data_IF_106536583988
#
_entry.id   IF_106536583988
#
_cell.length_a   1.000
_cell.length_b   1.000
_cell.length_c   1.000
_cell.angle_alpha   90.00
_cell.angle_beta   90.00
_cell.angle_gamma   90.00
#
_symmetry.space_group_name_H-M   'P 1'
#
loop_
_entity.id
_entity.type
_entity.pdbx_description
1 polymer ?
#
# COMPACT_ATOMS: atom_id res chain seq x y z
N UNK A 1 11.64 -1.96 38.57
CA UNK A 1 10.91 -1.89 37.41
C UNK A 1 10.16 -3.06 36.99
N UNK A 2 8.89 -3.39 36.72
CA UNK A 2 8.48 -4.08 36.04
C UNK A 2 9.04 -4.49 34.96
N UNK A 3 9.61 -6.19 34.40
CA UNK A 3 10.00 -6.05 33.25
C UNK A 3 8.76 -5.84 31.99
N UNK A 4 9.37 -4.60 31.27
CA UNK A 4 8.77 -4.66 29.73
C UNK A 4 7.82 -6.19 28.80
N UNK A 5 6.94 -6.14 28.74
CA UNK A 5 6.19 -7.39 27.50
C UNK A 5 6.90 -7.43 26.87
N UNK A 6 7.61 -8.49 26.37
CA UNK A 6 7.84 -8.57 24.71
C UNK A 6 7.24 -9.51 24.00
N UNK A 7 7.34 -8.59 22.50
CA UNK A 7 6.28 -8.58 21.52
C UNK A 7 6.60 -9.94 21.36
N UNK A 8 7.80 -10.77 21.07
CA UNK A 8 8.22 -11.98 20.90
C UNK A 8 7.80 -13.35 21.76
N UNK A 9 6.98 -13.29 22.62
CA UNK A 9 7.15 -14.10 23.60
C UNK A 9 5.50 -14.02 23.14
N UNK A 10 4.42 -14.40 22.45
CA UNK A 10 3.01 -14.08 22.55
C UNK A 10 2.74 -15.14 23.93
N UNK A 11 1.51 -14.79 24.77
CA UNK A 11 0.92 -15.82 25.29
C UNK A 11 0.16 -16.91 24.46
N UNK A 12 -0.25 -18.13 24.88
CA UNK A 12 -0.32 -19.32 23.45
C UNK A 12 -1.74 -19.08 23.38
N UNK A 13 -2.73 -18.53 23.91
CA UNK A 13 -4.21 -17.72 23.06
C UNK A 13 -3.69 -17.00 22.31
N UNK A 14 -2.69 -16.06 22.00
CA UNK A 14 -2.64 -14.86 20.84
C UNK A 14 -1.83 -15.87 19.77
N UNK A 15 -1.08 -16.74 20.36
CA UNK A 15 -0.40 -17.65 19.38
C UNK A 15 -1.16 -18.45 18.55
N UNK A 16 -2.41 -19.19 19.37
CA UNK A 16 -2.88 -19.88 18.59
C UNK A 16 -4.13 -19.70 17.92
N UNK A 17 -4.78 -17.96 18.05
CA UNK A 17 -5.40 -17.11 17.33
C UNK A 17 -5.16 -16.89 15.85
N UNK A 18 -3.11 -16.04 15.72
CA UNK A 18 -2.16 -15.84 15.11
C UNK A 18 -2.29 -17.15 13.79
N UNK A 19 -1.91 -18.59 14.63
CA UNK A 19 -2.20 -19.61 14.04
C UNK A 19 -3.54 -20.25 13.17
N UNK A 20 -4.22 -19.88 13.71
CA UNK A 20 -5.50 -19.87 12.41
C UNK A 20 -5.89 -18.32 11.77
N UNK A 21 -5.42 -17.50 12.04
CA UNK A 21 -5.44 -16.14 11.31
C UNK A 21 -4.61 -16.77 10.19
N UNK A 22 -3.03 -17.09 10.16
CA UNK A 22 -2.53 -17.42 9.30
C UNK A 22 -2.86 -18.54 8.32
N UNK A 23 -3.70 -19.46 8.57
CA UNK A 23 -4.54 -20.36 7.56
C UNK A 23 -5.68 -19.31 7.41
N UNK A 24 -6.10 -19.01 7.32
CA UNK A 24 -7.00 -18.28 6.54
C UNK A 24 -6.63 -17.01 5.47
N UNK A 25 -5.18 -16.41 6.02
CA UNK A 25 -4.55 -15.75 4.98
C UNK A 25 -3.96 -16.89 3.66
N UNK A 26 -3.62 -17.86 4.49
CA UNK A 26 -2.56 -18.79 3.43
C UNK A 26 -3.94 -19.71 2.26
N UNK A 27 -5.13 -19.49 2.71
CA UNK A 27 -6.30 -20.15 1.88
C UNK A 27 -6.52 -18.73 0.70
N UNK A 28 -6.48 -17.76 1.19
CA UNK A 28 -6.60 -16.54 -0.05
C UNK A 28 -5.64 -16.16 -0.78
N UNK A 29 -4.37 -16.38 -0.35
CA UNK A 29 -2.74 -15.44 -0.72
C UNK A 29 -2.24 -16.78 -1.44
N UNK A 30 -1.62 -17.05 -2.45
CA UNK A 30 -0.99 -17.97 -3.58
C UNK A 30 0.52 -18.43 -2.09
N UNK A 31 1.12 -19.46 -2.48
CA UNK A 31 2.22 -19.35 -1.53
C UNK A 31 3.55 -18.75 -2.37
N UNK A 32 4.22 -18.15 -1.97
CA UNK A 32 5.52 -17.42 -2.31
C UNK A 32 6.80 -18.53 -3.16
N UNK A 33 6.96 -18.30 -4.53
CA UNK A 33 7.48 -19.38 -5.09
C UNK A 33 8.81 -18.62 -6.03
N UNK A 34 9.98 -18.92 -5.26
CA UNK A 34 11.22 -18.32 -5.84
C UNK A 34 11.24 -19.09 -6.95
N UNK A 35 11.83 -17.54 -7.85
CA UNK A 35 12.10 -17.71 -9.38
C UNK A 35 10.45 -18.01 -10.12
N UNK A 36 9.73 -17.52 -9.60
CA UNK A 36 8.43 -18.26 -10.29
C UNK A 36 7.35 -17.29 -10.16
N UNK A 37 7.11 -16.80 -9.07
CA UNK A 37 6.52 -15.63 -8.48
C UNK A 37 6.82 -14.11 -8.14
N UNK A 38 6.12 -12.93 -7.73
CA UNK A 38 6.16 -12.05 -7.10
C UNK A 38 4.66 -12.09 -6.61
N UNK A 39 4.34 -11.56 -5.34
CA UNK A 39 3.45 -11.42 -4.36
C UNK A 39 3.27 -9.70 -4.30
N UNK A 40 2.93 -8.89 -4.74
CA UNK A 40 2.64 -7.14 -4.11
C UNK A 40 1.83 -6.89 -3.70
N UNK A 41 1.56 -6.49 -2.62
CA UNK A 41 0.72 -5.83 -1.90
C UNK A 41 0.16 -4.16 -1.58
N UNK A 42 -0.56 -3.88 -1.73
CA UNK A 42 -0.42 -2.30 -0.84
C UNK A 42 -2.31 -2.38 0.25
N UNK A 43 -1.65 -1.87 1.37
CA UNK A 43 -2.37 -1.60 2.58
C UNK A 43 -2.33 -0.45 3.05
N UNK A 44 -3.70 0.82 3.18
CA UNK A 44 -3.40 1.72 3.82
C UNK A 44 -3.74 0.84 5.62
N UNK A 45 -2.43 0.92 6.41
CA UNK A 45 -2.61 0.82 7.71
C UNK A 45 -3.08 2.62 8.75
N UNK A 46 -4.85 2.44 9.04
CA UNK A 46 -4.71 3.65 9.66
C UNK A 46 -4.33 3.97 10.99
N UNK A 47 -3.83 4.94 10.39
CA UNK A 47 -3.23 5.68 11.73
C UNK A 47 -1.80 5.06 12.30
N UNK A 48 -0.99 4.28 11.64
CA UNK A 48 -0.23 3.45 11.71
C UNK A 48 1.09 4.40 12.19
N UNK A 49 0.87 4.16 14.00
CA UNK A 49 1.80 4.87 14.65
C UNK A 49 2.34 4.86 15.68
N UNK A 50 1.67 4.71 17.30
CA UNK A 50 1.31 4.36 18.16
C UNK A 50 0.62 3.10 18.75
N UNK A 51 1.33 2.42 19.58
CA UNK A 51 0.71 0.98 19.87
C UNK A 51 0.52 1.13 21.61
N UNK A 52 -0.26 0.25 22.00
CA UNK A 52 -0.65 -0.40 23.73
C UNK A 52 0.92 -1.38 23.88
N UNK A 53 1.65 -1.25 24.47
CA UNK A 53 2.32 -2.55 24.34
C UNK A 53 1.88 -3.57 26.01
N UNK A 54 0.99 -3.73 25.64
CA UNK A 54 0.29 -5.19 25.57
C UNK A 54 -0.39 -6.43 24.81
N UNK A 55 -1.03 -7.35 25.48
CA UNK A 55 -1.49 -8.42 24.73
C UNK A 55 -2.58 -8.14 24.55
N UNK A 56 -3.69 -7.03 25.01
CA UNK A 56 -4.86 -6.51 24.97
C UNK A 56 -4.91 -5.41 25.46
N UNK A 57 -5.81 -4.67 24.94
CA UNK A 57 -5.73 -2.88 25.37
C UNK A 57 -7.22 -2.86 26.09
N UNK A 58 -7.13 -2.23 27.27
CA UNK A 58 -7.88 -1.77 28.22
C UNK A 58 -9.22 -1.19 27.73
N UNK A 59 -10.39 -1.57 28.30
CA UNK A 59 -11.31 -0.02 28.23
C UNK A 59 -10.78 1.74 27.83
N UNK A 60 -11.39 2.32 27.60
CA UNK A 60 -11.04 3.59 27.69
C UNK A 60 -9.36 3.99 27.12
N UNK A 61 -8.64 3.03 26.83
CA UNK A 61 -7.36 3.20 27.16
C UNK A 61 -6.98 3.19 25.32
N UNK A 62 -5.96 4.40 24.86
CA UNK A 62 -5.91 4.39 23.41
C UNK A 62 -4.06 4.63 23.51
N UNK A 63 -3.14 4.55 22.73
CA UNK A 63 -4.02 3.93 21.28
C UNK A 63 -4.97 2.95 21.26
N UNK A 64 -5.94 2.10 20.89
CA UNK A 64 -6.44 0.64 20.72
C UNK A 64 -5.66 -0.22 19.99
N UNK A 65 -4.36 -0.36 18.99
CA UNK A 65 -3.74 -0.94 18.22
C UNK A 65 -2.53 -1.14 19.57
N UNK A 66 -2.15 -2.91 19.57
CA UNK A 66 -1.26 -3.64 20.68
C UNK A 66 -0.65 -4.70 20.13
N UNK A 67 0.21 -5.40 20.94
CA UNK A 67 0.59 -6.66 20.59
C UNK A 67 0.22 -7.64 19.67
N UNK A 68 -0.98 -8.13 20.05
CA UNK A 68 -1.59 -9.35 19.07
C UNK A 68 -2.14 -9.08 17.75
N UNK A 69 -2.48 -7.70 17.95
CA UNK A 69 -3.27 -6.87 16.28
C UNK A 69 -1.66 -6.47 15.70
N UNK A 70 -0.44 -6.22 16.22
CA UNK A 70 0.77 -6.52 15.49
C UNK A 70 0.99 -7.62 14.96
N UNK A 71 0.95 -8.64 15.87
CA UNK A 71 1.19 -10.04 15.25
C UNK A 71 0.41 -10.58 14.05
N UNK A 72 -1.39 -10.04 14.16
CA UNK A 72 -2.28 -10.13 12.84
C UNK A 72 -2.02 -9.70 11.59
N UNK A 73 -1.71 -8.30 11.88
CA UNK A 73 -1.05 -7.12 11.06
C UNK A 73 0.43 -8.12 10.42
N UNK A 74 1.53 -8.16 10.92
CA UNK A 74 2.55 -9.14 10.84
C UNK A 74 2.29 -10.70 9.67
N UNK A 75 1.25 -11.99 10.43
CA UNK A 75 0.82 -13.05 9.59
C UNK A 75 -0.11 -12.10 7.91
N UNK A 76 -0.29 -11.48 7.91
CA UNK A 76 -0.37 -10.65 6.47
C UNK A 76 0.26 -9.97 5.62
N UNK A 77 1.53 -9.61 6.18
CA UNK A 77 2.73 -8.60 5.15
C UNK A 77 3.62 -9.93 5.39
N UNK A 78 3.81 -11.28 5.97
CA UNK A 78 4.52 -11.87 6.07
C UNK A 78 4.63 -12.61 4.27
N UNK A 79 3.13 -12.71 4.06
CA UNK A 79 2.61 -13.60 2.70
C UNK A 79 3.48 -12.86 1.50
N UNK A 80 3.88 -11.78 1.33
CA UNK A 80 4.03 -11.02 0.27
C UNK A 80 5.67 -10.82 0.19
N UNK A 81 6.19 -10.21 -1.26
CA UNK A 81 7.04 -10.14 -1.00
C UNK A 81 7.34 -8.48 -1.12
N UNK A 82 6.76 -7.69 -1.33
CA UNK A 82 6.90 -6.53 -1.25
C UNK A 82 5.59 -5.78 -0.68
N UNK A 83 4.92 -4.81 0.08
CA UNK A 83 3.76 -4.42 0.77
C UNK A 83 4.19 -2.74 0.66
N UNK A 84 3.10 -1.92 0.26
CA UNK A 84 3.29 -0.42 0.45
C UNK A 84 2.51 -0.21 1.48
N UNK A 85 2.79 0.38 2.21
CA UNK A 85 2.08 1.12 3.47
C UNK A 85 1.69 2.63 3.56
N UNK A 86 0.34 2.66 3.43
CA UNK A 86 0.09 3.76 3.76
C UNK A 86 0.01 4.12 5.19
N UNK A 87 -0.26 5.77 5.48
CA UNK A 87 -0.67 6.58 6.97
C UNK A 87 0.20 6.00 8.16
N UNK A 88 1.57 5.56 7.73
CA UNK A 88 2.72 5.01 8.43
C UNK A 88 3.18 6.93 9.33
N UNK A 89 2.87 7.05 10.68
CA UNK A 89 3.09 8.08 11.22
C UNK A 89 4.00 8.79 11.74
N UNK A 90 4.49 9.89 12.11
CA UNK A 90 5.46 10.85 12.71
C UNK A 90 6.15 9.30 13.60
N UNK A 91 5.27 8.79 14.88
CA UNK A 91 6.10 8.05 15.59
C UNK A 91 6.18 6.47 15.10
N UNK A 92 7.20 6.25 14.90
CA UNK A 92 7.52 5.02 14.44
C UNK A 92 7.21 3.65 15.21
N UNK A 93 6.45 3.56 16.65
CA UNK A 93 6.60 2.61 17.31
C UNK A 93 5.80 1.50 17.12
N UNK A 94 4.39 1.18 16.41
CA UNK A 94 4.09 0.50 15.35
C UNK A 94 4.27 0.14 14.65
N UNK A 95 5.56 0.88 13.56
CA UNK A 95 6.52 -0.28 12.73
C UNK A 95 7.54 -0.69 13.36
N UNK A 96 8.32 -0.44 13.92
CA UNK A 96 9.28 -0.62 14.91
C UNK A 96 9.14 -2.20 15.78
N UNK A 97 8.07 -2.10 16.50
CA UNK A 97 7.53 -3.72 16.37
C UNK A 97 7.28 -4.71 15.66
N UNK A 98 5.99 -4.23 14.33
CA UNK A 98 6.16 -4.66 13.45
C UNK A 98 7.14 -5.56 12.89
N UNK A 99 8.34 -4.68 12.54
CA UNK A 99 9.77 -5.26 11.89
C UNK A 99 10.09 -5.89 13.13
N UNK A 100 9.96 -6.08 13.94
CA UNK A 100 10.65 -6.91 15.43
C UNK A 100 10.03 -8.58 15.00
N UNK A 101 8.63 -8.50 15.07
CA UNK A 101 7.66 -9.42 14.43
C UNK A 101 7.56 -10.13 13.43
N UNK A 102 8.40 -9.46 12.49
CA UNK A 102 8.90 -9.51 10.95
C UNK A 102 9.63 -10.63 10.99
N UNK A 103 10.96 -9.65 11.60
CA UNK A 103 12.07 -10.37 11.63
C UNK A 103 13.08 -9.93 10.61
N UNK A 104 14.54 -10.77 10.92
CA UNK A 104 15.76 -9.85 10.40
C UNK A 104 15.71 -10.02 8.64
N UNK A 105 15.04 -10.64 8.07
CA UNK A 105 14.60 -10.57 6.57
C UNK A 105 13.95 -9.75 6.10
N UNK A 106 13.36 -8.95 7.07
CA UNK A 106 12.66 -7.81 6.60
C UNK A 106 13.15 -6.45 6.34
N UNK A 107 12.91 -6.05 5.22
CA UNK A 107 14.02 -4.53 4.93
C UNK A 107 12.45 -3.95 5.24
N UNK A 108 12.56 -2.15 4.59
CA UNK A 108 11.65 -1.22 4.82
C UNK A 108 12.42 -0.25 3.90
N UNK A 109 11.79 0.82 3.63
CA UNK A 109 12.26 2.10 3.07
C UNK A 109 11.15 2.80 3.00
N UNK A 110 11.00 4.27 3.54
CA UNK A 110 9.97 5.06 3.89
C UNK A 110 10.68 6.36 3.18
N UNK A 111 9.58 7.38 3.08
CA UNK A 111 9.58 9.10 2.78
C UNK A 111 9.36 9.29 4.42
N UNK A 112 10.34 10.96 4.38
CA UNK A 112 9.90 11.65 5.94
C UNK A 112 8.24 12.25 5.82
N UNK A 113 8.32 12.59 6.81
CA UNK A 113 7.07 13.32 7.12
C UNK A 113 6.67 14.54 5.84
N UNK A 114 5.95 14.82 5.20
CA UNK A 114 5.60 16.08 4.84
C UNK A 114 5.43 17.38 6.20
N UNK A 115 5.88 18.25 5.66
CA UNK A 115 5.88 19.03 6.70
C UNK A 115 4.79 19.96 6.23
N UNK A 116 4.27 20.22 7.13
CA UNK A 116 2.43 21.02 7.03
C UNK A 116 1.33 20.23 7.57
N UNK A 117 -0.17 20.76 7.70
CA UNK A 117 -1.06 20.62 8.19
C UNK A 117 -1.18 19.27 7.09
N UNK A 118 -1.67 19.47 5.52
CA UNK A 118 -1.93 18.51 4.70
C UNK A 118 -0.99 17.45 4.61
N UNK A 119 -0.10 17.29 5.07
CA UNK A 119 1.19 16.17 5.22
C UNK A 119 0.55 15.01 6.25
N UNK A 120 -0.56 15.41 6.94
CA UNK A 120 -0.77 15.13 8.31
C UNK A 120 0.00 13.80 9.21
N UNK A 121 1.61 14.57 8.63
CA UNK A 121 2.57 13.65 9.53
C UNK A 121 2.38 12.38 9.67
N UNK A 122 2.15 12.03 8.23
CA UNK A 122 2.33 10.68 7.54
C UNK A 122 3.43 10.12 6.50
N UNK A 123 3.53 9.17 6.17
CA UNK A 123 5.13 8.98 5.48
C UNK A 123 4.10 7.80 4.86
N UNK A 124 4.80 7.30 3.74
CA UNK A 124 4.81 5.85 2.53
C UNK A 124 5.91 5.30 3.06
N UNK A 125 5.60 3.83 2.82
CA UNK A 125 7.03 3.08 3.32
C UNK A 125 6.78 1.77 2.27
N UNK A 126 7.88 1.34 2.24
CA UNK A 126 7.36 0.01 1.31
C UNK A 126 8.05 -1.17 2.52
N UNK A 127 7.55 -2.49 2.67
CA UNK A 127 7.73 -3.13 3.40
C UNK A 127 8.43 -4.22 2.63
N UNK A 128 9.66 -5.33 2.53
CA UNK A 128 10.28 -5.88 1.72
C UNK A 128 10.61 -7.37 2.72
N UNK A 129 11.10 -7.98 1.80
CA UNK A 129 11.15 -9.93 2.39
C UNK A 129 12.61 -9.53 1.33
N UNK A 130 13.80 -9.74 2.44
CA UNK A 130 15.45 -9.35 1.80
C UNK A 130 15.96 -11.25 1.03
N UNK A 131 14.92 -11.84 1.08
CA UNK A 131 15.42 -13.25 0.78
C UNK A 131 14.90 -13.72 -0.99
N UNK A 132 13.57 -12.48 -1.00
CA UNK A 132 12.71 -12.80 -2.32
C UNK A 132 13.05 -11.02 -3.11
N UNK A 133 13.57 -10.59 -2.69
CA UNK A 133 13.71 -8.98 -3.03
C UNK A 133 15.24 -8.04 -2.73
N UNK A 134 15.61 -7.32 -3.74
CA UNK A 134 16.58 -6.25 -3.51
C UNK A 134 16.05 -4.68 -4.05
N UNK A 135 16.52 -3.93 -3.31
CA UNK A 135 16.41 -2.07 -3.57
C UNK A 135 17.17 -2.48 -4.47
N UNK A 136 16.82 -2.20 -5.74
CA UNK A 136 17.63 -1.82 -7.44
C UNK A 136 18.06 -1.16 -7.58
N UNK A 137 18.33 0.53 -7.10
CA UNK A 137 18.79 1.79 -6.76
C UNK A 137 17.67 2.73 -6.97
N UNK A 138 16.63 2.76 -7.00
CA UNK A 138 15.86 3.91 -7.40
C UNK A 138 14.94 3.89 -5.70
N UNK A 139 15.05 5.19 -5.51
CA UNK A 139 14.05 5.63 -4.44
C UNK A 139 13.91 6.86 -4.63
N UNK A 140 12.28 7.39 -4.96
CA UNK A 140 12.18 8.95 -4.78
C UNK A 140 11.04 9.46 -5.33
N UNK A 141 10.87 10.48 -4.80
CA UNK A 141 9.59 11.00 -4.48
C UNK A 141 9.21 11.81 -6.09
N UNK A 142 8.05 11.58 -6.43
CA UNK A 142 7.42 12.78 -7.56
C UNK A 142 6.98 14.18 -7.22
N UNK A 143 7.96 15.37 -7.84
CA UNK A 143 7.87 16.35 -7.84
C UNK A 143 6.94 16.74 -8.92
N UNK A 144 6.30 18.07 -8.93
CA UNK A 144 5.93 18.36 -10.33
C UNK A 144 6.68 19.86 -10.35
N UNK A 145 7.59 19.39 -11.85
CA UNK A 145 7.86 20.33 -11.97
C UNK A 145 7.19 21.48 -12.52
N UNK A 146 7.59 22.80 -11.99
CA UNK A 146 7.09 24.21 -12.11
C UNK A 146 8.08 24.54 -13.35
N UNK A 147 6.97 24.14 -14.53
CA UNK A 147 7.85 24.49 -15.92
C UNK A 147 7.30 26.11 -16.25
N UNK A 148 8.18 27.09 -16.08
CA UNK A 148 7.31 28.27 -16.10
C UNK A 148 6.58 29.01 -17.24
N UNK A 149 6.05 28.40 -17.98
CA UNK A 149 5.51 28.21 -18.98
C UNK A 149 3.84 28.64 -19.26
N UNK A 150 3.90 28.18 -18.07
CA UNK A 150 2.09 28.12 -17.61
C UNK A 150 1.58 29.64 -17.47
N UNK A 151 2.65 30.74 -17.18
CA UNK A 151 2.33 32.41 -16.78
C UNK A 151 1.87 32.44 -15.56
N UNK A 152 2.47 31.41 -14.69
CA UNK A 152 1.52 31.32 -12.55
C UNK A 152 2.90 32.20 -12.64
N UNK A 153 2.81 33.47 -11.94
CA UNK A 153 3.51 34.06 -11.28
C UNK A 153 4.22 33.18 -10.02
N UNK A 154 5.46 34.19 -9.65
CA UNK A 154 6.45 33.58 -8.42
C UNK A 154 5.73 32.96 -7.11
N UNK A 155 4.11 33.12 -6.84
CA UNK A 155 3.18 32.10 -6.01
C UNK A 155 2.52 30.92 -6.29
N UNK A 156 3.79 30.25 -7.66
CA UNK A 156 3.28 28.93 -7.99
C UNK A 156 4.12 27.53 -7.02
N UNK A 157 5.00 28.33 -6.49
CA UNK A 157 5.96 27.71 -6.00
C UNK A 157 4.90 26.43 -4.45
N UNK A 158 4.05 27.31 -4.78
CA UNK A 158 3.29 26.64 -3.67
C UNK A 158 2.45 25.12 -3.63
N UNK A 159 2.54 24.71 -4.80
CA UNK A 159 1.79 23.14 -5.29
C UNK A 159 2.97 22.40 -5.84
N UNK A 160 2.86 21.71 -4.03
CA UNK A 160 3.65 20.26 -3.80
C UNK A 160 2.20 19.44 -3.70
N UNK A 161 2.54 18.52 -4.27
CA UNK A 161 1.30 17.48 -3.71
C UNK A 161 1.61 17.47 -1.98
N UNK A 162 0.35 17.54 -1.63
CA UNK A 162 0.20 17.47 -0.37
C UNK A 162 0.82 15.86 0.51
N UNK A 163 0.85 15.29 -0.12
CA UNK A 163 1.81 13.85 -0.28
C UNK A 163 2.28 13.24 -1.58
N UNK A 164 3.44 13.50 -1.65
CA UNK A 164 4.39 13.30 -2.83
C UNK A 164 4.36 11.92 -2.67
N UNK A 165 3.91 11.26 -4.50
CA UNK A 165 4.07 10.17 -4.23
C UNK A 165 5.20 9.46 -4.61
N UNK A 166 5.11 8.30 -3.80
CA UNK A 166 6.73 7.64 -3.50
C UNK A 166 6.96 6.16 -4.48
N UNK A 167 8.04 6.63 -4.95
CA UNK A 167 8.70 5.92 -5.87
C UNK A 167 10.03 4.77 -5.42
N UNK A 168 9.63 3.20 -5.47
CA UNK A 168 11.18 2.63 -5.30
C UNK A 168 11.15 1.27 -6.41
N UNK A 169 12.25 1.06 -6.79
CA UNK A 169 12.81 0.16 -7.36
C UNK A 169 13.23 -1.23 -7.37
N UNK A 170 12.60 -2.53 -7.44
CA UNK A 170 13.23 -3.74 -6.45
C UNK A 170 13.74 -4.32 -8.13
N UNK A 171 14.70 -5.70 -7.53
CA UNK A 171 15.11 -6.84 -8.34
C UNK A 171 14.61 -7.60 -7.74
N UNK A 172 14.35 -8.65 -8.33
CA UNK A 172 13.68 -10.38 -7.87
C UNK A 172 13.97 -11.20 -9.19
N UNK A 173 14.93 -12.11 -9.26
CA UNK A 173 14.77 -13.65 -10.23
C UNK A 173 15.61 -12.77 -11.58
N UNK A 174 16.42 -11.58 -11.67
CA UNK A 174 16.59 -10.77 -12.67
C UNK A 174 15.43 -9.78 -13.30
N UNK A 175 14.34 -9.76 -12.75
CA UNK A 175 13.35 -9.02 -13.08
C UNK A 175 13.02 -7.50 -12.39
N UNK A 176 13.51 -6.30 -12.87
CA UNK A 176 13.23 -5.59 -12.45
C UNK A 176 11.94 -4.54 -12.34
N UNK A 177 11.38 -3.91 -11.24
CA UNK A 177 9.81 -3.23 -11.48
C UNK A 177 10.24 -2.31 -10.11
N UNK A 178 9.27 -1.36 -10.50
CA UNK A 178 9.62 0.03 -10.04
C UNK A 178 7.80 -0.02 -9.31
N UNK A 179 7.78 0.28 -7.71
CA UNK A 179 6.68 0.47 -7.50
C UNK A 179 6.07 2.18 -6.75
N UNK A 180 5.10 2.43 -7.09
CA UNK A 180 4.63 3.77 -7.06
C UNK A 180 3.60 4.09 -6.31
N UNK A 181 3.73 4.22 -4.88
CA UNK A 181 2.85 4.37 -3.64
C UNK A 181 2.35 5.79 -3.97
N UNK A 182 1.16 5.54 -3.80
CA UNK A 182 0.13 7.21 -3.69
C UNK A 182 -1.12 6.93 -2.49
N UNK A 183 -0.94 8.23 -2.07
CA UNK A 183 -1.96 8.14 -0.80
C UNK A 183 -2.58 9.64 -1.30
N UNK A 184 -3.73 9.92 -2.64
CA UNK A 184 -4.25 11.41 -2.89
C UNK A 184 -5.11 11.73 -1.36
N UNK A 185 -5.31 13.02 -1.30
CA UNK A 185 -5.84 14.23 -0.22
C UNK A 185 -7.28 13.24 -0.90
N UNK A 186 -8.76 13.54 0.25
CA UNK A 186 -9.77 13.24 0.43
C UNK A 186 -10.54 14.54 -0.03
N UNK A 187 -9.43 16.00 0.19
CA UNK A 187 -9.84 17.26 -0.39
C UNK A 187 -11.28 17.58 -0.14
N UNK A 188 -11.93 18.98 0.05
CA UNK A 188 -13.50 19.27 0.02
C UNK A 188 -14.43 18.75 -1.38
N UNK A 189 -14.00 18.78 -2.55
CA UNK A 189 -15.06 18.19 -3.45
C UNK A 189 -13.86 17.29 -4.47
N UNK A 190 -14.48 16.16 -5.26
CA UNK A 190 -13.87 15.74 -6.38
C UNK A 190 -13.61 16.35 -7.36
N UNK A 191 -13.87 17.70 -7.40
CA UNK A 191 -13.30 18.69 -8.89
C UNK A 191 -11.84 18.92 -8.72
N UNK A 192 -11.71 19.30 -7.10
CA UNK A 192 -10.25 19.93 -6.75
C UNK A 192 -9.21 19.16 -7.20
N UNK A 193 -9.57 17.43 -7.22
CA UNK A 193 -8.59 16.56 -7.12
C UNK A 193 -7.76 16.26 -8.52
N UNK A 194 -9.22 16.28 -9.91
CA UNK A 194 -8.99 15.65 -11.14
C UNK A 194 -7.64 16.31 -11.70
N UNK A 195 -7.28 18.17 -11.34
CA UNK A 195 -5.87 18.31 -12.32
C UNK A 195 -4.62 17.47 -11.69
N UNK A 196 -4.53 16.98 -10.28
CA UNK A 196 -3.42 15.98 -9.41
C UNK A 196 -3.77 15.35 -10.15
N UNK A 197 -4.68 14.41 -10.14
CA UNK A 197 -4.69 12.96 -10.79
C UNK A 197 -4.04 13.00 -12.76
N UNK A 198 -4.74 14.19 -13.09
CA UNK A 198 -4.37 14.13 -14.15
C UNK A 198 -3.01 14.01 -14.24
N UNK A 199 -2.35 14.96 -13.42
CA UNK A 199 -0.98 15.58 -13.72
C UNK A 199 -0.22 14.34 -13.24
N UNK A 200 -0.71 13.21 -11.84
CA UNK A 200 0.19 11.81 -12.13
C UNK A 200 0.11 11.09 -13.61
N UNK A 201 -1.06 10.79 -13.95
CA UNK A 201 -1.42 9.91 -14.73
C UNK A 201 -0.51 10.27 -16.16
N UNK A 202 -0.80 11.56 -16.51
CA UNK A 202 0.63 11.97 -17.62
C UNK A 202 2.08 11.58 -17.27
N UNK A 203 2.33 12.01 -16.03
CA UNK A 203 4.19 11.32 -15.69
C UNK A 203 3.91 10.09 -15.68
N UNK A 204 3.16 9.48 -14.35
CA UNK A 204 3.36 7.91 -14.82
C UNK A 204 3.23 7.67 -15.64
N UNK A 205 2.48 7.92 -16.98
CA UNK A 205 2.91 7.53 -18.54
C UNK A 205 3.59 7.65 -19.26
N UNK A 206 4.82 8.97 -18.91
CA UNK A 206 5.66 9.35 -19.97
C UNK A 206 7.29 8.68 -18.96
N UNK A 207 6.79 8.54 -17.89
CA UNK A 207 7.87 7.28 -16.93
C UNK A 207 7.79 5.84 -17.65
N UNK A 208 7.03 5.83 -17.78
CA UNK A 208 6.18 4.38 -18.49
C UNK A 208 7.06 4.27 -19.50
N UNK A 209 7.26 5.18 -20.18
CA UNK A 209 8.11 5.29 -21.80
C UNK A 209 9.32 5.17 -21.72
N UNK A 210 9.90 5.70 -20.93
CA UNK A 210 10.84 6.58 -20.38
C UNK A 210 11.83 4.77 -19.80
N UNK A 211 11.30 4.20 -19.03
CA UNK A 211 11.43 2.91 -18.15
C UNK A 211 11.10 1.56 -19.61
N UNK A 212 11.02 1.63 -20.17
CA UNK A 212 10.63 0.38 -21.39
C UNK A 212 12.04 0.38 -22.04
N UNK A 213 12.65 1.35 -22.32
CA UNK A 213 13.80 1.40 -23.08
C UNK A 213 15.27 0.16 -21.49
N UNK A 214 14.68 -0.14 -20.87
CA UNK A 214 15.26 -0.77 -19.81
C UNK A 214 14.44 -2.16 -19.23
N UNK A 215 13.18 -2.67 -20.27
CA UNK A 215 12.72 -3.88 -19.75
C UNK A 215 11.94 -3.61 -18.51
N UNK A 216 11.89 -2.62 -17.92
CA UNK A 216 11.74 -2.48 -15.71
C UNK A 216 9.98 -2.11 -15.72
N UNK A 217 9.46 -3.13 -15.12
CA UNK A 217 8.01 -3.04 -14.59
C UNK A 217 7.55 -1.83 -13.74
N UNK A 218 6.51 -0.88 -14.35
CA UNK A 218 5.94 0.08 -13.59
C UNK A 218 4.52 -0.25 -13.08
N UNK A 219 4.54 -0.40 -12.06
CA UNK A 219 2.87 -0.31 -11.30
C UNK A 219 2.59 0.40 -10.25
N UNK A 220 1.98 1.11 -10.23
CA UNK A 220 0.70 2.20 -9.40
C UNK A 220 0.07 1.38 -8.34
N UNK A 221 0.12 1.70 -6.96
CA UNK A 221 -0.67 1.42 -5.81
C UNK A 221 -0.53 2.30 -4.82
N UNK A 222 -2.01 1.89 -4.03
CA UNK A 222 -1.92 2.60 -2.72
C UNK A 222 -3.50 2.97 -2.71
N UNK A 223 -3.62 4.03 -1.73
CA UNK A 223 -4.99 4.40 -1.43
C UNK A 223 -5.30 5.83 -2.40
N UNK A 224 -5.95 5.88 -3.45
CA UNK A 224 -5.97 6.68 -4.46
C UNK A 224 -7.24 7.53 -3.86
N UNK A 225 -8.49 7.08 -3.41
CA UNK A 225 -9.34 8.03 -2.95
C UNK A 225 -10.43 8.30 -4.09
N UNK A 226 -10.51 7.21 -5.07
CA UNK A 226 -11.16 7.38 -6.38
C UNK A 226 -12.67 6.74 -5.85
N UNK A 227 -14.14 7.29 -5.97
CA UNK A 227 -14.77 6.43 -5.60
C UNK A 227 -15.57 5.44 -6.37
N UNK A 228 -15.78 5.94 -7.25
CA UNK A 228 -15.64 4.38 -7.70
C UNK A 228 -15.80 4.38 -9.54
N UNK A 229 -16.04 3.43 -10.49
CA UNK A 229 -15.57 3.63 -11.74
C UNK A 229 -16.35 4.35 -12.34
N UNK A 230 -15.71 5.42 -13.59
CA UNK A 230 -16.75 6.07 -14.49
C UNK A 230 -16.56 7.72 -13.22
N UNK A 231 -16.62 7.55 -12.37
CA UNK A 231 -16.45 9.59 -11.62
C UNK A 231 -15.29 10.03 -12.41
N UNK A 232 -15.57 11.23 -12.33
CA UNK A 232 -14.16 12.01 -12.95
C UNK A 232 -12.93 11.79 -12.44
N UNK A 233 -12.39 11.17 -11.11
CA UNK A 233 -11.28 10.56 -10.55
C UNK A 233 -10.82 9.31 -11.41
N UNK A 234 -10.98 8.50 -11.46
CA UNK A 234 -11.61 7.33 -12.29
C UNK A 234 -11.14 7.84 -13.27
N UNK A 235 -12.13 8.41 -14.12
CA UNK A 235 -10.96 9.45 -15.63
C UNK A 235 -9.86 9.78 -15.55
N UNK A 236 -9.59 10.88 -14.81
CA UNK A 236 -8.67 11.35 -14.72
C UNK A 236 -7.23 10.74 -14.47
N UNK A 237 -7.29 9.57 -13.98
CA UNK A 237 -6.47 8.41 -13.38
C UNK A 237 -5.91 7.48 -14.18
N UNK A 238 -6.97 7.11 -15.45
CA UNK A 238 -7.22 6.37 -16.55
C UNK A 238 -6.77 7.14 -17.51
N UNK A 239 -6.85 8.30 -17.94
CA UNK A 239 -6.61 9.23 -19.13
C UNK A 239 -5.95 8.74 -19.55
N UNK A 240 -4.82 8.37 -19.19
CA UNK A 240 -3.44 8.19 -20.25
C UNK A 240 -3.38 6.57 -20.33
N UNK A 241 -3.99 5.89 -20.12
CA UNK A 241 -3.86 4.31 -20.21
C UNK A 241 -4.02 3.33 -19.10
N UNK A 242 -3.45 4.14 -17.94
CA UNK A 242 -3.36 3.15 -16.71
C UNK A 242 -4.34 2.55 -16.62
N UNK A 243 -4.57 1.41 -16.31
CA UNK A 243 -5.42 0.49 -16.17
C UNK A 243 -5.78 -0.46 -14.84
N UNK A 244 -6.52 -0.26 -13.55
CA UNK A 244 -6.60 -0.80 -12.75
C UNK A 244 -6.98 -2.51 -13.06
N UNK A 245 -6.23 -2.91 -12.30
CA UNK A 245 -6.22 -4.76 -12.38
C UNK A 245 -7.75 -5.46 -11.99
N UNK A 246 -8.06 -6.19 -13.10
CA UNK A 246 -9.35 -6.25 -13.33
C UNK A 246 -9.69 -7.31 -12.55
N UNK A 247 -8.82 -8.00 -11.91
CA UNK A 247 -8.71 -9.41 -10.44
C UNK A 247 -9.21 -8.35 -9.28
N UNK A 248 -9.48 -6.90 -9.05
CA UNK A 248 -9.50 -6.23 -7.48
C UNK A 248 -10.90 -5.65 -8.19
N UNK A 249 -11.73 -5.51 -9.61
CA UNK A 249 -12.39 -4.42 -9.72
C UNK A 249 -13.69 -4.79 -8.93
N UNK A 250 -14.58 -6.37 -8.80
CA UNK A 250 -15.60 -6.08 -7.86
C UNK A 250 -15.33 -6.48 -6.07
N UNK A 251 -14.16 -6.50 -5.67
CA UNK A 251 -13.69 -6.51 -4.58
C UNK A 251 -14.17 -4.84 -3.65
N UNK A 252 -14.37 -5.14 -2.15
CA UNK A 252 -14.66 -3.84 -1.36
C UNK A 252 -13.36 -3.72 -1.32
N UNK A 253 -12.99 -2.91 -0.65
CA UNK A 253 -11.82 -2.38 -0.46
C UNK A 253 -11.72 -1.54 1.33
N UNK A 254 -13.00 -0.89 1.53
CA UNK A 254 -12.82 -0.82 2.44
C UNK A 254 -13.77 -1.58 3.51
N UNK A 255 -13.68 -1.99 4.94
CA UNK A 255 -14.63 -3.01 5.88
C UNK A 255 -15.96 -2.07 6.46
N UNK A 256 -16.59 -1.29 5.65
CA UNK A 256 -17.59 -0.02 5.80
C UNK A 256 -18.07 -0.48 4.21
N UNK A 257 -17.64 -0.64 3.44
CA UNK A 257 -18.29 -0.98 1.95
C UNK A 257 -19.33 -1.92 2.60
N UNK A 258 -20.81 -1.40 1.81
CA UNK A 258 -21.88 -2.23 1.02
C UNK A 258 -21.85 -2.78 -0.01
N UNK A 259 -22.89 -4.02 -0.05
CA UNK A 259 -22.83 -4.71 -1.45
C UNK A 259 -23.62 -3.46 -2.29
N UNK A 260 -22.78 -3.43 -3.50
CA UNK A 260 -23.33 -2.24 -4.22
C UNK A 260 -23.55 -0.92 -4.85
N UNK A 261 -22.58 -0.77 -3.41
CA UNK A 261 -21.96 1.01 -3.00
C UNK A 261 -20.45 0.73 -2.18
N UNK A 262 -19.50 -0.32 -3.35
CA UNK A 262 -18.44 -0.32 -2.91
C UNK A 262 -17.60 1.02 -3.01
N UNK A 263 -16.86 1.37 -2.43
CA UNK A 263 -15.29 2.39 -2.86
C UNK A 263 -14.38 2.05 -3.58
N UNK A 264 -13.79 2.78 -4.11
CA UNK A 264 -12.63 2.18 -5.66
C UNK A 264 -11.15 3.42 -5.05
N UNK A 265 -11.27 3.30 -3.47
CA UNK A 265 -10.29 4.05 -2.58
C UNK A 265 -8.68 3.43 -2.93
N UNK A 266 -8.70 2.08 -2.79
CA UNK A 266 -7.49 1.64 -3.11
C UNK A 266 -7.26 0.40 -4.36
N UNK A 267 -5.90 0.76 -5.05
CA UNK A 267 -5.83 0.81 -6.56
C UNK A 267 -4.46 -0.35 -6.47
N UNK A 268 -4.25 -1.20 -7.41
CA UNK A 268 -3.19 -1.38 -7.97
C UNK A 268 -3.01 -1.26 -9.47
N UNK A 269 -2.58 -0.95 -10.27
CA UNK A 269 -2.87 -0.52 -11.76
C UNK A 269 -1.29 -0.55 -12.27
N UNK A 270 -1.45 -0.55 -13.61
CA UNK A 270 -0.14 -0.73 -14.93
C UNK A 270 -0.49 -0.56 -16.28
N UNK A 271 0.25 -0.08 -16.98
CA UNK A 271 0.09 0.25 -18.44
C UNK A 271 0.28 -1.14 -19.17
N UNK A 272 -0.68 -1.73 -20.16
CA UNK A 272 -0.94 -2.72 -20.68
C UNK A 272 -0.81 -2.58 -22.12
N UNK A 273 -0.67 -3.76 -22.76
CA UNK A 273 -0.09 -4.17 -24.25
C UNK A 273 -1.32 -3.72 -25.36
N UNK A 274 -1.05 -2.90 -26.00
CA UNK A 274 -2.06 -2.71 -27.23
C UNK A 274 -2.46 -1.54 -27.12
N UNK A 275 -2.57 -0.53 -26.05
CA UNK A 275 -2.18 1.02 -26.18
C UNK A 275 -1.97 2.10 -26.87
N UNK A 276 -2.19 2.27 -28.14
CA UNK A 276 -1.52 3.36 -28.86
C UNK A 276 -0.50 3.59 -28.14
N UNK A 277 0.77 3.39 -28.39
CA UNK A 277 2.20 4.11 -28.16
C UNK A 277 2.82 3.66 -26.97
N UNK A 278 2.16 2.53 -26.15
CA UNK A 278 2.96 2.66 -24.60
C UNK A 278 3.37 1.26 -24.52
N UNK A 279 4.37 1.04 -23.77
CA UNK A 279 5.22 -0.21 -23.03
C UNK A 279 4.24 -0.57 -21.97
N UNK A 280 4.87 -2.40 -21.99
CA UNK A 280 3.85 -2.89 -21.15
C UNK A 280 4.38 -3.57 -19.96
N UNK A 281 3.78 -3.57 -18.71
CA UNK A 281 3.99 -4.86 -17.68
C UNK A 281 4.56 -5.91 -18.45
N UNK A 282 6.24 -6.09 -18.37
CA UNK A 282 7.03 -7.52 -18.64
C UNK A 282 6.10 -8.35 -17.89
N UNK A 283 5.96 -8.59 -16.66
CA UNK A 283 5.45 -9.56 -15.96
C UNK A 283 3.89 -9.65 -16.19
N UNK A 284 3.52 -11.39 -16.31
CA UNK A 284 2.52 -11.28 -16.58
C UNK A 284 1.13 -11.61 -14.83
N UNK A 285 0.32 -10.49 -14.95
CA UNK A 285 -0.30 -10.87 -13.91
C UNK A 285 -1.23 -11.88 -13.85
N UNK A 286 -1.46 -12.68 -12.78
CA UNK A 286 -1.73 -14.41 -12.86
C UNK A 286 -3.28 -14.01 -11.84
N UNK A 287 -2.94 -13.78 -10.50
CA UNK A 287 -4.19 -13.84 -9.85
C UNK A 287 -4.10 -12.09 -8.82
N UNK A 288 -4.98 -12.19 -8.12
CA UNK A 288 -5.04 -10.87 -7.24
C UNK A 288 -6.34 -10.98 -6.35
N UNK A 289 -6.24 -10.11 -5.49
CA UNK A 289 -7.28 -10.70 -4.41
C UNK A 289 -7.50 -9.28 -3.03
N UNK A 290 -8.25 -9.54 -2.52
CA UNK A 290 -8.37 -8.94 -1.18
C UNK A 290 -7.60 -9.75 -0.26
N UNK A 291 -7.46 -9.59 1.68
CA UNK A 291 -7.52 -10.08 2.56
C UNK A 291 -8.79 -9.84 3.63
N UNK A 292 -9.51 -10.49 3.61
CA UNK A 292 -10.86 -9.86 4.32
C UNK A 292 -10.28 -10.33 5.73
N UNK A 293 -10.05 -9.65 7.03
CA UNK A 293 -9.92 -9.63 7.78
C UNK A 293 -11.10 -10.07 9.19
N UNK A 294 -12.38 -9.28 8.51
CA UNK A 294 -13.41 -9.18 9.54
C UNK A 294 -13.99 -10.36 9.64
N UNK A 295 -14.57 -10.88 9.33
CA UNK A 295 -15.00 -12.34 10.20
C UNK A 295 -13.91 -13.31 11.18
N UNK A 296 -12.28 -13.21 11.09
CA UNK A 296 -11.45 -13.94 11.40
C UNK A 296 -10.68 -12.87 12.65
N UNK A 297 -10.79 -11.89 12.57
CA UNK A 297 -10.49 -10.82 13.82
C UNK A 297 -11.14 -10.25 14.45
N UNK A 298 -12.42 -9.68 13.77
CA UNK A 298 -13.50 -8.80 14.56
C UNK A 298 -13.99 -9.89 15.95
N UNK A 299 -13.47 -9.57 17.23
CA UNK A 299 -13.87 -10.12 18.42
C UNK A 299 -15.65 -9.61 19.31
N UNK A 300 -15.65 -9.53 20.61
CA UNK A 300 -16.93 -9.02 20.47
C UNK A 300 -17.04 -7.23 20.34
N UNK A 301 -15.92 -6.61 19.64
CA UNK A 301 -16.07 -5.28 18.91
C UNK A 301 -16.80 -4.79 18.04
N UNK A 302 -17.08 -3.84 17.79
CA UNK A 302 -17.63 -3.10 16.50
C UNK A 302 -16.52 -3.43 15.51
N UNK A 303 -17.24 -3.16 14.04
CA UNK A 303 -16.41 -3.04 12.60
C UNK A 303 -15.54 -1.76 13.36
N UNK A 304 -16.04 -0.78 13.46
CA UNK A 304 -15.17 0.82 14.17
C UNK A 304 -13.97 0.56 15.21
N UNK A 305 -14.17 -0.08 16.15
CA UNK A 305 -13.24 -0.33 16.63
C UNK A 305 -12.05 -1.35 16.48
N UNK A 306 -12.64 -2.27 15.35
CA UNK A 306 -11.91 -3.04 14.62
C UNK A 306 -10.74 -2.57 13.88
N UNK A 307 -11.33 -1.10 12.97
CA UNK A 307 -10.91 -0.47 11.92
C UNK A 307 -9.56 0.16 12.91
N UNK A 308 -9.71 0.79 14.40
CA UNK A 308 -8.13 0.90 14.74
C UNK A 308 -7.54 0.28 15.85
N UNK A 309 -7.97 -1.22 15.25
CA UNK A 309 -6.94 -2.21 16.35
C UNK A 309 -6.35 -2.65 14.87
N UNK A 310 -6.96 -3.23 13.59
CA UNK A 310 -6.12 -3.26 12.40
C UNK A 310 -6.22 -2.32 11.32
N UNK A 311 -7.40 -2.19 10.56
CA UNK A 311 -7.37 -0.85 9.62
C UNK A 311 -8.96 -0.95 9.13
N UNK A 312 -9.48 0.33 8.61
CA UNK A 312 -10.57 0.51 7.61
C UNK A 312 -10.42 -0.12 6.57
N UNK A 313 -9.05 -0.06 5.75
CA UNK A 313 -9.21 -0.63 4.86
C UNK A 313 -8.42 -1.98 4.60
N UNK A 314 -8.69 -2.96 3.44
CA UNK A 314 -8.44 -4.38 3.43
C UNK A 314 -7.32 -4.16 2.55
N UNK A 315 -6.09 -5.22 2.81
CA UNK A 315 -4.68 -5.53 1.92
C UNK A 315 -5.38 -5.86 0.45
N UNK A 316 -4.67 -4.88 -0.78
CA UNK A 316 -5.37 -5.72 -1.65
C UNK A 316 -3.99 -6.50 -2.01
N UNK A 317 -4.12 -7.18 -3.28
CA UNK A 317 -2.27 -7.98 -3.56
C UNK A 317 -3.01 -8.43 -4.96
N UNK A 318 -1.67 -8.63 -6.20
CA UNK A 318 -1.50 -9.12 -7.13
C UNK A 318 -0.47 -10.26 -6.81
N UNK A 319 -0.65 -11.13 -7.51
CA UNK A 319 0.77 -11.82 -7.95
C UNK A 319 1.04 -11.77 -9.48
N UNK A 320 2.16 -11.99 -9.76
CA UNK A 320 3.06 -11.69 -10.82
C UNK A 320 3.76 -13.12 -11.52
N UNK A 321 3.93 -13.51 -12.38
CA UNK A 321 4.65 -14.49 -12.72
C UNK A 321 6.18 -13.98 -13.06
N UNK A 322 7.05 -14.72 -12.94
CA UNK A 322 8.19 -14.03 -13.33
C UNK A 322 8.64 -15.46 -14.75
N UNK A 323 8.99 -14.59 -15.56
CA UNK A 323 9.62 -16.10 -16.71
C UNK A 323 10.31 -16.40 -16.59
N UNK A 324 10.20 -17.96 -16.88
CA UNK A 324 11.28 -18.58 -16.49
C UNK A 324 12.43 -18.16 -17.60
N UNK A 325 13.76 -17.92 -17.68
CA UNK A 325 14.71 -17.67 -18.66
C UNK A 325 15.20 -18.53 -19.27
#
# INVERSE_FOLDING_TARGET
>A
MPSEVDILAPPKTVAESVKQWQAVVDDVVPAKAADSNLLIATWNLRAFGDLTKAWKTGEGISPKRNFADIHAIAAVIRRFDVVAVQEVRGNLRALRHLLKVLGEDWGFILTDVTLGKDGNNERLAFLFDTRRVKPSGLACELVVPLEQDAGVGASGLDRQFARTPYAVSFLASGQTFTLVTLHVDYGHTAADRVPELQAIAKWLASWAEQEFDWDHNLIALGDFNIDRVGDPLFEAFTSTGLTPAPQLADLPRTIFDKPGAAHFYDQIAWFTKGQQQRPVLNLQAVAGGQVDFVDALQSEGTRNDLSWHISDHFPLWMEFAIPAD
#
